data_IF_202687151494
#
_entry.id   IF_202687151494
#
_cell.length_a   1.000
_cell.length_b   1.000
_cell.length_c   1.000
_cell.angle_alpha   90.00
_cell.angle_beta   90.00
_cell.angle_gamma   90.00
#
_symmetry.space_group_name_H-M   'P 1'
#
loop_
_entity.id
_entity.type
_entity.pdbx_description
1 polymer ?
#
# COMPACT_ATOMS: atom_id res chain seq x y z
N UNK A 1 -15.06 -2.26 11.43
CA UNK A 1 -14.50 -0.16 12.34
C UNK A 1 -14.07 -0.25 13.58
N UNK A 2 -13.80 0.89 14.24
CA UNK A 2 -13.73 1.23 15.40
C UNK A 2 -12.95 0.34 16.14
N UNK A 3 -13.75 -0.79 17.43
CA UNK A 3 -12.72 -1.51 17.83
C UNK A 3 -11.96 -2.67 17.49
N UNK A 4 -13.00 -2.77 16.22
CA UNK A 4 -11.63 -3.44 14.85
C UNK A 4 -10.18 -2.74 14.92
N UNK A 5 -10.61 -1.75 15.08
CA UNK A 5 -9.50 -1.07 14.30
C UNK A 5 -8.23 -0.77 15.28
N UNK A 6 -8.60 -0.58 16.93
CA UNK A 6 -8.26 -0.71 17.67
C UNK A 6 -7.62 -1.66 18.33
N UNK A 7 -8.19 -2.66 18.00
CA UNK A 7 -7.45 -4.18 17.88
C UNK A 7 -6.28 -4.47 16.97
N UNK A 8 -6.33 -4.24 16.17
CA UNK A 8 -5.55 -4.53 14.77
C UNK A 8 -4.52 -3.28 15.37
N UNK A 9 -4.44 -2.19 15.68
CA UNK A 9 -3.50 -1.47 16.26
C UNK A 9 -2.70 -1.95 17.32
N UNK A 10 -3.17 -2.45 18.03
CA UNK A 10 -2.69 -3.13 19.62
C UNK A 10 -2.41 -4.38 18.99
N UNK A 11 -2.61 -5.03 17.96
CA UNK A 11 -1.57 -6.26 17.68
C UNK A 11 -0.22 -6.16 17.10
N UNK A 12 -0.31 -4.87 16.06
CA UNK A 12 0.70 -4.74 15.26
C UNK A 12 1.26 -3.92 15.87
N UNK A 13 1.17 -2.89 17.34
CA UNK A 13 2.00 -2.49 18.22
C UNK A 13 2.32 -3.57 18.95
N UNK A 14 1.85 -4.71 19.55
CA UNK A 14 2.60 -5.75 19.77
C UNK A 14 4.19 -6.84 19.20
N UNK A 15 3.60 -7.05 17.77
CA UNK A 15 4.28 -7.26 17.03
C UNK A 15 5.42 -6.28 16.82
N UNK A 16 5.77 -5.29 16.57
CA UNK A 16 6.45 -3.89 16.29
C UNK A 16 7.29 -4.22 18.22
N UNK A 17 6.84 -4.32 18.98
CA UNK A 17 7.24 -4.46 20.26
C UNK A 17 8.10 -5.55 20.67
N UNK A 18 8.19 -7.39 19.93
CA UNK A 18 8.65 -7.90 20.00
C UNK A 18 9.96 -7.87 18.96
N UNK A 19 9.76 -6.99 17.67
CA UNK A 19 10.67 -7.04 16.49
C UNK A 19 11.95 -6.03 17.18
N UNK A 20 11.41 -5.15 18.25
CA UNK A 20 12.27 -4.05 18.16
C UNK A 20 13.64 -4.50 19.41
N UNK A 21 14.43 -4.24 19.35
CA UNK A 21 15.50 -3.62 20.39
C UNK A 21 15.58 -1.74 20.48
N UNK A 22 15.21 -0.93 21.21
CA UNK A 22 15.63 0.38 20.85
C UNK A 22 14.54 1.51 20.86
N UNK A 23 15.01 2.43 21.85
CA UNK A 23 14.37 3.98 21.62
C UNK A 23 13.21 4.51 20.89
N UNK A 24 11.83 4.95 21.71
CA UNK A 24 11.31 5.69 20.79
C UNK A 24 11.74 6.88 20.14
N UNK A 25 10.82 7.16 18.97
CA UNK A 25 11.28 8.17 17.69
C UNK A 25 10.21 8.91 18.38
N UNK A 26 10.15 10.28 18.06
CA UNK A 26 8.96 11.11 18.24
C UNK A 26 8.26 11.04 16.74
N UNK A 27 7.58 10.32 16.62
CA UNK A 27 6.34 10.08 15.44
C UNK A 27 6.06 11.61 15.04
N UNK A 28 6.22 12.12 13.84
CA UNK A 28 5.37 13.72 13.80
C UNK A 28 4.07 13.60 13.10
N UNK A 29 2.92 14.60 13.09
CA UNK A 29 2.03 14.09 13.41
C UNK A 29 1.49 14.48 12.10
N UNK A 30 0.29 13.73 11.44
CA UNK A 30 0.09 13.74 10.00
C UNK A 30 -0.61 15.02 9.28
N UNK A 31 0.15 15.35 8.13
CA UNK A 31 0.05 16.84 7.53
C UNK A 31 -1.51 16.74 7.36
N UNK A 32 -1.91 17.55 7.69
CA UNK A 32 -3.64 17.70 7.79
C UNK A 32 -4.44 17.78 6.17
N UNK A 33 -3.42 17.69 5.39
CA UNK A 33 -3.73 18.13 3.40
C UNK A 33 -3.53 16.67 2.59
N UNK A 34 -2.74 15.73 3.39
CA UNK A 34 -2.15 14.59 2.30
C UNK A 34 -2.78 13.92 2.88
N UNK A 35 -4.03 12.95 2.63
CA UNK A 35 -4.40 11.90 2.54
C UNK A 35 -4.17 11.22 4.42
N UNK A 36 -4.95 11.61 4.78
CA UNK A 36 -4.86 11.78 6.31
C UNK A 36 -5.25 9.88 6.80
N UNK A 37 -6.17 9.05 6.08
CA UNK A 37 -5.95 7.76 6.79
C UNK A 37 -5.16 7.52 5.99
N UNK A 38 -4.18 7.54 5.43
CA UNK A 38 -2.73 6.71 4.92
C UNK A 38 -2.09 6.97 5.94
N UNK A 39 -1.77 8.40 6.35
CA UNK A 39 -1.19 8.69 7.76
C UNK A 39 -1.23 7.77 8.84
N UNK A 40 -2.54 7.76 8.91
CA UNK A 40 -3.29 7.29 10.09
C UNK A 40 -2.87 5.68 10.22
N UNK A 41 -3.09 5.06 8.87
CA UNK A 41 -2.90 3.29 9.06
C UNK A 41 -1.09 3.24 8.89
N UNK A 42 -0.08 3.83 8.39
CA UNK A 42 1.28 3.84 8.52
C UNK A 42 1.47 4.22 10.13
N UNK A 43 0.94 5.57 10.38
CA UNK A 43 1.16 5.62 12.41
C UNK A 43 0.81 4.13 12.79
N UNK A 44 -0.23 3.86 12.53
CA UNK A 44 -1.11 2.39 13.64
C UNK A 44 -0.38 1.06 13.09
N UNK A 45 0.37 0.81 11.75
CA UNK A 45 1.33 -0.48 11.65
C UNK A 45 2.74 -0.09 12.08
N UNK A 46 3.48 1.27 12.71
CA UNK A 46 4.50 1.94 12.66
C UNK A 46 5.29 1.82 11.53
N UNK A 47 5.19 2.32 10.68
CA UNK A 47 5.81 2.87 9.59
C UNK A 47 5.32 4.45 8.86
N UNK A 48 6.33 5.27 8.45
CA UNK A 48 6.37 6.70 8.07
C UNK A 48 6.04 7.17 6.42
N UNK A 49 5.13 7.72 6.48
CA UNK A 49 4.94 8.21 4.70
C UNK A 49 5.92 9.12 4.64
N UNK A 50 6.00 9.27 3.67
CA UNK A 50 7.32 10.30 3.18
C UNK A 50 6.34 11.53 2.55
N UNK A 51 5.77 12.36 3.51
CA UNK A 51 5.14 13.95 3.25
C UNK A 51 5.45 14.93 2.96
N UNK A 52 4.85 15.15 1.26
CA UNK A 52 5.91 16.25 0.69
C UNK A 52 6.68 17.37 1.40
N UNK A 53 7.74 17.81 1.25
CA UNK A 53 8.19 19.20 2.05
C UNK A 53 7.73 20.22 1.51
N UNK A 54 8.00 21.27 2.66
CA UNK A 54 7.18 22.60 2.68
C UNK A 54 8.65 22.89 1.18
N UNK A 55 7.23 23.96 0.36
CA UNK A 55 8.52 24.18 -0.88
C UNK A 55 8.52 23.88 -2.17
N UNK A 56 8.25 22.28 -1.67
CA UNK A 56 8.43 21.35 -2.50
C UNK A 56 7.26 21.20 -3.97
N UNK A 57 7.58 21.13 -5.36
CA UNK A 57 6.19 20.82 -6.08
C UNK A 57 5.35 22.05 -6.41
N UNK A 58 4.73 21.86 -7.89
CA UNK A 58 3.90 23.14 -7.69
C UNK A 58 2.41 22.54 -7.96
N UNK A 59 1.31 23.28 -8.26
CA UNK A 59 -0.05 22.89 -8.32
C UNK A 59 -0.70 23.83 -9.04
N UNK A 60 -1.73 22.92 -9.51
CA UNK A 60 -2.72 23.62 -10.66
C UNK A 60 -4.45 23.11 -10.43
N UNK A 61 -4.73 24.29 -11.17
CA UNK A 61 -6.58 23.80 -10.94
C UNK A 61 -7.22 24.40 -12.15
N UNK A 62 -7.81 22.82 -12.18
CA UNK A 62 -8.39 22.65 -13.35
C UNK A 62 -9.96 23.13 -13.86
N UNK A 63 -11.10 23.76 -14.68
CA UNK A 63 -11.99 23.55 -14.75
C UNK A 63 -12.92 24.75 -14.33
N UNK A 64 -12.09 25.24 -13.30
CA UNK A 64 -13.05 26.32 -12.67
C UNK A 64 -12.85 25.94 -10.99
N UNK A 65 -12.96 24.16 -10.87
CA UNK A 65 -12.80 23.68 -10.07
C UNK A 65 -12.20 24.30 -8.35
N UNK A 66 -12.91 24.34 -7.46
CA UNK A 66 -11.73 24.93 -5.79
C UNK A 66 -10.57 23.73 -5.80
N UNK A 67 -10.65 22.50 -6.55
CA UNK A 67 -9.44 21.44 -6.31
C UNK A 67 -8.26 21.98 -7.17
N UNK A 68 -7.22 21.87 -5.66
CA UNK A 68 -5.79 22.25 -6.48
C UNK A 68 -5.38 20.87 -6.48
N UNK A 69 -4.95 20.38 -7.36
CA UNK A 69 -4.13 19.44 -7.64
C UNK A 69 -2.37 19.99 -7.33
N UNK A 70 -1.45 19.07 -6.70
CA UNK A 70 -0.35 19.01 -6.73
C UNK A 70 0.92 18.22 -7.27
N UNK A 71 1.59 18.56 -7.84
CA UNK A 71 2.09 17.65 -8.82
C UNK A 71 4.11 17.89 -8.00
N UNK A 72 4.73 16.83 -8.72
CA UNK A 72 6.29 16.56 -7.69
C UNK A 72 7.11 16.75 -9.43
N UNK A 73 8.26 16.95 -9.41
CA UNK A 73 9.54 16.68 -11.00
C UNK A 73 9.74 15.30 -10.33
N UNK A 74 10.64 15.05 -11.54
CA UNK A 74 11.12 13.37 -11.14
C UNK A 74 12.22 13.89 -10.11
N UNK A 75 12.90 14.49 -10.45
CA UNK A 75 13.97 15.30 -9.25
C UNK A 75 13.72 15.28 -7.82
N UNK A 76 12.30 15.69 -7.58
CA UNK A 76 11.85 15.68 -6.57
C UNK A 76 11.31 14.92 -5.56
N UNK A 77 10.76 13.74 -6.64
CA UNK A 77 10.17 12.33 -6.14
C UNK A 77 11.95 11.60 -6.06
N UNK A 78 12.77 12.29 -6.39
CA UNK A 78 14.26 11.08 -6.35
C UNK A 78 14.77 11.87 -4.96
N UNK A 79 14.89 13.54 -4.56
CA UNK A 79 14.95 14.44 -3.32
C UNK A 79 14.22 13.48 -1.97
N UNK A 80 12.84 13.35 -2.18
CA UNK A 80 12.26 12.38 -1.56
C UNK A 80 11.93 11.62 -0.74
N UNK A 81 12.31 10.79 -2.47
CA UNK A 81 11.77 9.29 -1.61
C UNK A 81 12.49 7.95 -2.55
N UNK A 82 13.84 8.42 -2.82
CA UNK A 82 15.14 7.29 -3.31
C UNK A 82 15.06 5.85 -2.56
N UNK A 83 14.87 6.29 -1.08
CA UNK A 83 15.37 5.14 -0.08
C UNK A 83 13.93 4.81 0.57
N UNK A 84 12.84 5.60 0.03
CA UNK A 84 11.68 4.27 0.10
C UNK A 84 11.79 2.84 0.34
N UNK A 85 11.24 2.15 1.29
CA UNK A 85 10.84 0.63 1.24
C UNK A 85 9.87 0.68 0.55
N UNK A 86 8.79 0.84 0.82
CA UNK A 86 7.43 0.52 -0.22
C UNK A 86 6.96 1.70 -0.54
N UNK A 87 6.61 1.44 -1.61
CA UNK A 87 6.07 2.80 -3.25
C UNK A 87 4.41 1.92 -3.11
N UNK A 88 3.32 2.91 -2.83
CA UNK A 88 2.03 2.75 -3.53
C UNK A 88 1.74 3.84 -4.10
N UNK A 89 1.13 3.37 -5.31
CA UNK A 89 0.68 4.37 -6.41
C UNK A 89 -0.83 3.70 -6.67
N UNK A 90 -2.06 5.25 -6.22
CA UNK A 90 -2.93 4.84 -6.40
C UNK A 90 -3.71 5.14 -7.59
N UNK A 91 -2.91 5.32 -8.79
CA UNK A 91 -3.33 5.18 -10.03
C UNK A 91 -3.74 3.70 -10.49
N UNK A 92 -4.39 3.55 -11.75
CA UNK A 92 -4.66 2.40 -12.76
C UNK A 92 -3.70 2.26 -13.93
N UNK A 93 -3.10 2.99 -13.82
CA UNK A 93 -1.81 2.61 -14.96
C UNK A 93 -0.40 2.84 -14.31
N UNK A 94 0.43 1.77 -13.68
CA UNK A 94 1.24 1.85 -13.37
C UNK A 94 2.34 1.65 -14.48
N UNK A 95 1.79 0.20 -15.13
CA UNK A 95 2.44 -0.16 -16.24
C UNK A 95 2.92 0.55 -17.63
N UNK A 96 1.97 1.66 -17.78
CA UNK A 96 1.83 2.91 -18.70
C UNK A 96 3.06 4.39 -17.89
N UNK A 97 3.02 4.45 -17.03
CA UNK A 97 3.83 5.42 -16.04
C UNK A 97 5.09 4.74 -15.95
N UNK A 98 5.24 3.45 -15.75
CA UNK A 98 6.62 2.38 -15.53
C UNK A 98 7.11 2.91 -17.19
N UNK A 99 6.85 2.41 -17.90
CA UNK A 99 7.29 2.09 -19.25
C UNK A 99 7.56 4.09 -19.62
N UNK A 100 7.11 4.68 -19.31
CA UNK A 100 7.29 6.63 -19.59
C UNK A 100 8.57 7.02 -18.27
N UNK A 101 8.59 5.98 -17.21
CA UNK A 101 9.49 7.22 -15.82
C UNK A 101 10.38 6.17 -15.78
N UNK A 102 11.13 4.58 -16.19
CA UNK A 102 11.88 3.99 -15.28
C UNK A 102 12.99 4.60 -15.17
N UNK A 103 13.83 5.80 -16.22
CA UNK A 103 14.89 6.36 -15.97
C UNK A 103 15.09 6.90 -14.21
N UNK A 104 13.63 7.31 -13.84
CA UNK A 104 13.84 8.06 -12.61
C UNK A 104 12.98 6.90 -11.64
N UNK A 105 12.45 5.85 -12.00
CA UNK A 105 11.93 5.28 -10.49
C UNK A 105 12.57 3.95 -10.69
N UNK A 106 13.39 3.52 -11.74
CA UNK A 106 14.24 2.30 -11.47
C UNK A 106 15.68 2.95 -10.17
N UNK A 107 15.86 4.09 -9.66
CA UNK A 107 16.58 4.89 -9.02
C UNK A 107 15.82 4.38 -7.81
N UNK A 108 14.19 4.24 -7.36
CA UNK A 108 13.66 4.20 -6.09
C UNK A 108 13.98 2.42 -5.47
N UNK A 109 14.50 3.07 -4.12
CA UNK A 109 14.66 1.51 -3.14
C UNK A 109 13.42 0.56 -3.57
N UNK A 110 12.17 0.92 -3.25
CA UNK A 110 11.42 0.14 -3.54
C UNK A 110 10.91 -0.36 -4.81
N UNK A 111 11.37 0.41 -5.68
CA UNK A 111 11.23 -0.26 -7.41
C UNK A 111 12.22 -1.40 -7.35
N UNK A 112 13.36 -1.50 -7.01
CA UNK A 112 14.47 -2.16 -6.85
C UNK A 112 13.92 -3.06 -6.48
N UNK A 113 13.86 -3.11 -5.30
CA UNK A 113 13.17 -4.16 -4.17
C UNK A 113 11.89 -4.95 -4.12
N UNK A 114 11.28 -4.58 -5.83
CA UNK A 114 9.52 -4.80 -6.37
C UNK A 114 8.84 -4.84 -5.23
N UNK A 115 8.87 -3.76 -3.85
CA UNK A 115 8.26 -3.54 -3.29
C UNK A 115 7.13 -2.26 -3.50
N UNK A 116 6.51 -2.08 -4.49
CA UNK A 116 5.71 -1.18 -5.50
C UNK A 116 4.56 -2.16 -5.50
N UNK A 117 3.29 -1.33 -4.83
CA UNK A 117 1.96 -1.51 -4.82
C UNK A 117 0.95 -0.59 -5.25
N UNK A 118 -0.38 -1.16 -5.67
CA UNK A 118 -1.21 -0.50 -6.21
C UNK A 118 -2.63 -0.68 -5.78
N UNK A 119 -3.51 0.02 -6.02
CA UNK A 119 -5.47 0.07 -5.47
C UNK A 119 -5.95 -1.21 -6.33
N UNK A 120 -5.70 -1.90 -7.11
CA UNK A 120 -5.91 -2.48 -7.98
C UNK A 120 -6.57 -4.11 -7.42
N UNK A 121 -5.88 -4.51 -5.94
CA UNK A 121 -6.60 -5.49 -5.36
C UNK A 121 -7.94 -6.04 -5.82
N UNK A 122 -8.99 -5.39 -5.83
CA UNK A 122 -10.16 -5.29 -6.27
C UNK A 122 -10.81 -4.98 -7.95
N UNK A 123 -9.82 -4.45 -8.27
CA UNK A 123 -9.75 -3.93 -9.89
C UNK A 123 -10.07 -2.60 -9.85
N UNK A 124 -10.46 -2.39 -11.04
CA UNK A 124 -9.80 -0.72 -11.44
C UNK A 124 -10.46 0.56 -11.12
N UNK A 125 -12.20 0.63 -10.68
CA UNK A 125 -12.98 1.14 -10.18
C UNK A 125 -12.84 1.07 -8.69
N UNK A 126 -12.78 -0.24 -8.14
CA UNK A 126 -13.25 -0.33 -6.97
C UNK A 126 -12.92 0.39 -5.28
N UNK A 127 -11.61 0.58 -5.96
CA UNK A 127 -10.64 1.66 -4.87
C UNK A 127 -11.30 3.02 -4.69
N UNK A 128 -11.27 3.53 -6.07
CA UNK A 128 -11.98 4.55 -6.11
C UNK A 128 -13.64 5.29 -5.70
N UNK A 129 -14.10 3.90 -5.86
CA UNK A 129 -15.67 3.94 -5.29
C UNK A 129 -15.46 3.85 -4.00
N UNK A 130 -15.24 4.65 -2.94
CA UNK A 130 -15.54 4.88 -1.31
C UNK A 130 -16.21 3.59 -0.70
N UNK A 131 -17.53 3.88 -1.20
CA UNK A 131 -18.27 2.60 -1.06
C UNK A 131 -17.77 0.87 -0.57
N UNK A 132 -17.06 0.60 -1.41
CA UNK A 132 -16.24 -0.51 -1.09
C UNK A 132 -14.94 -1.09 -0.20
N UNK A 133 -14.30 -0.20 -0.10
CA UNK A 133 -12.88 -0.23 0.99
C UNK A 133 -13.28 0.34 2.18
N UNK A 134 -13.29 -0.74 3.10
CA UNK A 134 -13.24 -0.95 4.34
C UNK A 134 -12.27 -0.59 5.17
N UNK A 135 -12.31 0.91 5.95
CA UNK A 135 -11.17 1.22 6.27
C UNK A 135 -10.16 0.68 7.72
N UNK A 136 -10.90 -0.52 8.19
CA UNK A 136 -10.38 -1.08 9.17
C UNK A 136 -9.67 -2.60 8.23
N UNK A 137 -9.65 -2.54 7.08
CA UNK A 137 -9.49 -3.84 6.09
C UNK A 137 -8.32 -2.82 5.70
N UNK A 138 -8.32 -2.08 4.95
CA UNK A 138 -7.32 -1.40 4.57
C UNK A 138 -5.85 -0.37 5.25
N UNK A 139 -6.36 -0.57 6.80
CA UNK A 139 -5.37 -0.57 7.94
C UNK A 139 -4.95 -1.76 7.71
N UNK A 140 -5.58 -3.07 7.44
CA UNK A 140 -4.61 -4.40 8.19
C UNK A 140 -4.00 -4.88 6.63
N UNK A 141 -4.05 -4.08 5.18
CA UNK A 141 -3.22 -4.40 4.39
C UNK A 141 -2.17 -3.61 4.02
N UNK A 142 -1.91 -2.20 4.84
CA UNK A 142 -1.45 -1.36 5.20
C UNK A 142 -0.06 -2.05 6.38
N UNK A 143 -0.64 -2.57 7.23
CA UNK A 143 0.27 -3.01 8.13
C UNK A 143 0.89 -4.84 7.35
N UNK A 144 0.33 -5.30 6.75
CA UNK A 144 0.73 -6.83 5.60
C UNK A 144 1.66 -5.93 4.99
N UNK A 145 1.49 -5.06 3.94
CA UNK A 145 2.39 -4.34 3.17
C UNK A 145 3.89 -4.01 3.88
N UNK A 146 3.94 -3.54 5.17
CA UNK A 146 4.79 -2.88 6.08
C UNK A 146 5.42 -4.18 6.73
N UNK A 147 5.10 -5.50 6.91
CA UNK A 147 5.50 -6.64 7.71
C UNK A 147 5.85 -6.92 9.03
N UNK A 148 4.57 -6.03 9.39
CA UNK A 148 3.74 -6.21 10.57
C UNK A 148 2.03 -6.51 10.94
N UNK A 149 1.86 -7.02 9.84
CA UNK A 149 0.85 -8.43 10.07
C UNK A 149 0.76 -9.68 11.02
N UNK A 150 0.23 -9.90 12.03
CA UNK A 150 -0.25 -10.99 12.82
C UNK A 150 0.61 -12.24 12.50
N UNK A 151 1.81 -12.67 12.87
CA UNK A 151 2.37 -14.02 12.45
C UNK A 151 1.60 -15.30 13.48
N UNK A 152 0.12 -14.92 14.23
CA UNK A 152 -0.78 -15.32 15.00
C UNK A 152 -2.23 -15.47 14.92
N UNK A 153 -2.76 -16.21 14.88
CA UNK A 153 -3.98 -16.29 14.64
C UNK A 153 -4.31 -16.85 13.09
N UNK A 154 -5.54 -16.14 12.49
CA UNK A 154 -5.49 -16.13 11.30
C UNK A 154 -5.12 -15.14 10.35
N UNK A 155 -4.19 -15.31 9.58
CA UNK A 155 -3.24 -14.68 8.47
C UNK A 155 -4.73 -13.63 7.89
N UNK A 156 -3.80 -12.63 7.70
CA UNK A 156 -4.70 -11.36 7.20
C UNK A 156 -4.46 -11.65 5.79
N UNK A 157 -5.67 -11.38 4.59
CA UNK A 157 -5.70 -11.70 3.24
C UNK A 157 -5.82 -10.34 2.58
N UNK A 158 -4.13 -10.03 2.11
CA UNK A 158 -4.62 -8.31 1.33
C UNK A 158 -5.64 -7.99 0.04
N UNK A 159 -6.82 -7.21 0.55
CA UNK A 159 -8.02 -7.28 -0.64
C UNK A 159 -7.51 -5.66 -1.28
N UNK A 160 -7.26 -5.21 -1.09
CA UNK A 160 -7.23 -3.39 -1.42
C UNK A 160 -5.77 -3.29 -2.48
N UNK A 161 -4.81 -3.24 -1.29
CA UNK A 161 -3.35 -3.29 -1.56
C UNK A 161 -2.65 -4.44 -2.76
N UNK A 162 -2.65 -4.66 -3.88
CA UNK A 162 -1.57 -5.46 -4.84
C UNK A 162 -0.30 -5.42 -4.48
N UNK A 163 0.45 -6.25 -5.33
CA UNK A 163 1.79 -6.05 -5.42
C UNK A 163 2.07 -6.35 -6.86
N UNK A 164 2.82 -4.83 -7.33
CA UNK A 164 2.65 -4.16 -9.31
C UNK A 164 2.97 -5.60 -9.77
N UNK A 165 4.17 -6.68 -9.23
CA UNK A 165 5.25 -7.12 -9.91
C UNK A 165 4.74 -8.84 -9.52
N UNK A 166 4.04 -9.16 -8.85
CA UNK A 166 3.99 -10.51 -8.26
C UNK A 166 2.22 -11.23 -8.14
N UNK A 167 1.53 -10.27 -8.17
CA UNK A 167 0.11 -10.29 -8.12
C UNK A 167 -0.73 -9.51 -8.97
N UNK A 168 -1.73 -10.41 -9.74
CA UNK A 168 -2.08 -10.22 -10.81
C UNK A 168 -3.91 -8.91 -10.56
N UNK A 169 -4.11 -8.15 -11.20
CA UNK A 169 -4.90 -7.06 -10.99
C UNK A 169 -6.38 -7.82 -10.81
N UNK A 170 -7.03 -7.71 -10.10
CA UNK A 170 -7.82 -8.67 -8.90
C UNK A 170 -9.67 -8.32 -9.40
N UNK A 171 -10.70 -8.44 -9.42
CA UNK A 171 -12.04 -8.20 -9.63
C UNK A 171 -13.15 -8.97 -8.49
N UNK A 172 -13.97 -7.70 -8.46
CA UNK A 172 -14.96 -7.79 -7.03
C UNK A 172 -15.86 -9.03 -7.86
N UNK A 173 -16.90 -9.46 -7.29
CA UNK A 173 -17.10 -10.56 -7.05
C UNK A 173 -18.92 -10.23 -7.86
N UNK A 174 -19.31 -11.56 -9.08
CA UNK A 174 -20.81 -10.42 -9.56
C UNK A 174 -21.96 -10.92 -8.23
N UNK A 175 -22.76 -9.89 -7.74
CA UNK A 175 -23.73 -10.72 -6.55
C UNK A 175 -24.72 -11.44 -7.72
N UNK A 176 -25.19 -12.73 -6.66
CA UNK A 176 -25.72 -13.72 -7.39
C UNK A 176 -27.72 -13.37 -7.43
N UNK A 177 -27.98 -12.49 -8.04
CA UNK A 177 -29.62 -11.68 -8.35
C UNK A 177 -30.21 -12.95 -8.71
N UNK A 178 -31.45 -13.43 -7.77
CA UNK A 178 -32.06 -12.92 -7.01
C UNK A 178 -31.76 -13.02 -5.18
N UNK A 179 -31.08 -14.22 -5.07
CA UNK A 179 -31.16 -14.97 -4.03
C UNK A 179 -30.19 -14.37 -2.86
N UNK A 180 -28.79 -12.85 -3.39
CA UNK A 180 -28.01 -12.18 -2.86
C UNK A 180 -28.80 -10.91 -2.36
N UNK A 181 -29.73 -10.52 -3.10
CA UNK A 181 -30.69 -9.15 -3.02
C UNK A 181 -31.13 -8.88 -1.80
N UNK A 182 -31.57 -9.34 -0.84
CA UNK A 182 -32.30 -9.12 0.34
C UNK A 182 -31.06 -9.42 1.46
N UNK A 183 -29.76 -10.27 0.93
CA UNK A 183 -28.94 -10.48 2.62
C UNK A 183 -28.17 -9.22 2.63
N UNK A 184 -27.98 -9.21 4.07
CA UNK A 184 -26.98 -8.00 4.56
C UNK A 184 -25.57 -8.04 4.09
N UNK A 185 -24.93 -6.85 3.69
CA UNK A 185 -23.67 -7.05 3.29
C UNK A 185 -22.82 -7.21 4.55
N UNK A 186 -22.11 -8.69 3.87
CA UNK A 186 -20.50 -9.12 4.97
C UNK A 186 -19.59 -8.76 4.22
N UNK A 187 -18.47 -7.55 5.08
CA UNK A 187 -17.30 -7.10 4.48
C UNK A 187 -16.51 -8.45 4.71
N UNK A 188 -15.69 -8.83 4.13
CA UNK A 188 -14.64 -10.02 4.23
C UNK A 188 -13.75 -9.85 4.84
N UNK A 189 -13.85 -9.00 5.81
CA UNK A 189 -12.43 -9.08 6.78
C UNK A 189 -12.03 -9.68 7.78
N UNK A 190 -10.97 -9.83 8.31
CA UNK A 190 -11.12 -10.81 9.80
C UNK A 190 -11.27 -10.52 10.91
N UNK A 191 -11.75 -11.41 11.38
CA UNK A 191 -12.09 -11.04 13.17
C UNK A 191 -10.91 -10.74 13.84
N UNK A 192 -10.67 -9.52 14.16
CA UNK A 192 -9.62 -8.96 14.54
C UNK A 192 -9.42 -9.75 16.20
N UNK A 193 -9.03 -11.09 16.48
CA UNK A 193 -8.34 -11.35 17.90
C UNK A 193 -7.09 -11.02 18.28
N UNK A 194 -6.90 -10.11 19.56
CA UNK A 194 -6.23 -9.52 20.76
C UNK A 194 -4.85 -11.13 20.59
N UNK A 195 -4.03 -10.43 20.47
CA UNK A 195 -2.41 -11.52 20.75
C UNK A 195 -2.51 -11.30 22.49
N UNK A 196 -2.59 -12.11 23.17
CA UNK A 196 -2.11 -12.84 24.44
C UNK A 196 -0.79 -12.51 24.91
N UNK A 197 -0.73 -11.73 25.53
CA UNK A 197 0.68 -11.16 25.63
C UNK A 197 1.94 -11.80 26.52
N UNK A 198 2.01 -13.60 26.51
CA UNK A 198 2.91 -15.00 26.50
C UNK A 198 2.23 -15.73 25.96
N UNK A 199 3.22 -16.42 24.61
CA UNK A 199 3.30 -17.36 23.83
C UNK A 199 4.52 -17.61 23.93
N UNK A 200 4.88 -19.06 24.75
CA UNK A 200 6.68 -19.30 24.84
C UNK A 200 6.85 -19.93 23.76
N UNK A 201 8.04 -20.43 23.39
CA UNK A 201 9.14 -20.56 21.86
C UNK A 201 9.11 -21.73 21.75
N UNK A 202 8.20 -22.91 21.11
CA UNK A 202 8.90 -23.98 20.65
C UNK A 202 7.85 -24.19 19.75
N UNK A 203 7.78 -25.30 18.39
CA UNK A 203 8.49 -25.86 17.71
C UNK A 203 8.87 -26.03 16.34
N UNK A 204 9.89 -26.13 15.84
CA UNK A 204 10.45 -26.09 14.45
C UNK A 204 9.66 -27.58 13.91
N UNK A 205 9.44 -27.80 12.52
CA UNK A 205 9.86 -29.01 11.80
C UNK A 205 9.87 -28.54 10.14
N UNK A 206 11.01 -28.79 9.43
CA UNK A 206 11.24 -28.30 7.97
C UNK A 206 10.90 -29.53 6.88
N UNK A 207 10.43 -29.67 6.10
CA UNK A 207 10.79 -30.18 4.37
C UNK A 207 11.05 -29.54 3.45
N UNK A 208 11.97 -29.93 2.63
CA UNK A 208 11.69 -29.17 1.21
C UNK A 208 11.75 -30.00 -0.43
N UNK A 209 11.93 -28.90 -1.17
CA UNK A 209 12.10 -29.56 -2.40
C UNK A 209 11.96 -28.62 -3.61
N UNK A 210 12.67 -27.78 -4.25
CA UNK A 210 13.48 -28.04 -6.10
C UNK A 210 12.94 -28.03 -7.04
N UNK A 211 12.70 -27.20 -7.61
CA UNK A 211 13.45 -27.14 -9.20
C UNK A 211 12.82 -27.98 -10.37
N UNK A 212 13.05 -27.66 -11.44
CA UNK A 212 13.67 -26.19 -12.23
C UNK A 212 12.90 -26.49 -13.78
N UNK A 213 13.19 -25.47 -14.76
CA UNK A 213 13.96 -24.28 -15.30
C UNK A 213 13.02 -23.23 -16.69
N UNK A 214 13.20 -22.35 -16.89
CA UNK A 214 13.58 -21.42 -18.25
C UNK A 214 12.45 -21.12 -19.42
N UNK A 215 11.97 -20.56 -20.44
CA UNK A 215 12.77 -18.92 -21.09
C UNK A 215 12.02 -18.39 -21.76
N UNK A 216 12.16 -17.37 -21.93
CA UNK A 216 12.64 -16.37 -23.34
C UNK A 216 11.44 -15.85 -24.07
N UNK A 217 10.96 -15.01 -24.91
CA UNK A 217 11.70 -13.99 -24.92
C UNK A 217 10.76 -13.33 -26.60
N UNK A 218 10.71 -11.55 -26.24
CA UNK A 218 10.79 -10.90 -27.69
C UNK A 218 9.96 -8.91 -27.10
N UNK A 219 11.13 -8.16 -27.57
CA UNK A 219 10.38 -7.09 -27.40
C UNK A 219 10.09 -6.34 -29.20
N UNK A 220 9.33 -5.09 -28.69
CA UNK A 220 9.39 -4.57 -30.22
C UNK A 220 8.99 -2.64 -29.50
N UNK A 221 9.90 -1.83 -29.75
CA UNK A 221 9.69 -0.42 -29.53
C UNK A 221 8.51 0.38 -30.31
N UNK A 222 8.13 1.76 -29.87
CA UNK A 222 8.61 2.87 -30.55
C UNK A 222 8.21 3.98 -29.50
N UNK A 223 9.18 4.80 -29.05
CA UNK A 223 9.30 5.82 -28.66
C UNK A 223 7.90 7.60 -29.04
N UNK A 224 7.63 7.93 -28.04
CA UNK A 224 7.10 8.95 -28.73
C UNK A 224 7.11 10.28 -27.24
N UNK A 225 8.01 11.19 -27.58
CA UNK A 225 7.81 12.08 -25.50
C UNK A 225 6.75 12.62 -25.64
N UNK A 226 6.70 12.37 -24.53
CA UNK A 226 4.77 12.95 -23.76
C UNK A 226 5.68 13.13 -21.93
N UNK A 227 5.72 14.19 -21.93
CA UNK A 227 6.17 15.02 -20.53
C UNK A 227 4.70 15.36 -19.69
N UNK A 228 4.54 13.46 -18.93
CA UNK A 228 3.04 13.41 -18.16
C UNK A 228 4.38 13.95 -16.47
N UNK A 229 2.86 14.58 -15.62
CA UNK A 229 3.58 15.39 -14.23
C UNK A 229 2.35 14.00 -13.91
N UNK A 230 3.77 13.41 -12.66
CA UNK A 230 2.59 12.64 -11.70
C UNK A 230 2.36 13.75 -10.37
N UNK A 231 1.17 13.27 -10.11
CA UNK A 231 0.25 14.13 -9.37
C UNK A 231 0.68 13.45 -7.70
N UNK A 232 1.16 14.45 -6.78
CA UNK A 232 1.22 13.62 -4.99
C UNK A 232 -0.30 12.65 -4.87
N UNK A 233 -1.15 13.08 -5.04
CA UNK A 233 -2.41 12.02 -4.81
C UNK A 233 -1.83 10.61 -5.38
N UNK A 234 -1.16 10.54 -6.53
CA UNK A 234 -0.67 9.23 -7.29
C UNK A 234 0.04 8.33 -6.77
N UNK A 235 0.91 8.86 -5.90
CA UNK A 235 1.92 8.27 -5.24
C UNK A 235 2.00 8.63 -3.70
N UNK A 236 2.04 7.13 -2.78
CA UNK A 236 2.39 7.20 -1.31
C UNK A 236 3.50 6.29 -1.26
N UNK A 237 4.59 6.99 -0.82
CA UNK A 237 6.11 6.80 -0.40
C UNK A 237 6.11 6.57 1.36
N UNK A 238 6.33 5.45 1.28
CA UNK A 238 7.13 4.89 2.18
C UNK A 238 8.37 4.36 3.21
N UNK A 239 8.68 4.53 4.53
CA UNK A 239 9.57 4.32 5.18
C UNK A 239 9.13 3.08 6.13
N UNK A 240 10.62 2.07 6.65
CA UNK A 240 9.87 1.18 7.79
C UNK A 240 10.63 2.06 8.78
N UNK A 241 10.32 1.70 10.36
CA UNK A 241 11.11 2.36 11.40
C UNK A 241 11.43 1.10 12.20
#
# INVERSE_FOLDING_TARGET
MQASYDCSSDNAKAVAAQQRELVPEEKQPCPTWDSAYYCEYAAHCDATILSRPEGAGYNRTYGGSPTVYWYVSDEEILEMGRDADIMIFTGADYDAIYALKNETLDQIKAVQNKQVFDTLGQGPSAWNEQRYAEYDVVGLDMCDIVGRSSTTGVQHERRWFRNVFTEPIGSLEMCNVPDEIFQPYVPPGTECVRIPSSIDSTTTTDSAGEEEDTSESSASEKSSLLVFYLAMVAFVLVVLN
#
